data_IF_931377456645
#
_entry.id   IF_931377456645
#
_cell.length_a   1.000
_cell.length_b   1.000
_cell.length_c   1.000
_cell.angle_alpha   90.00
_cell.angle_beta   90.00
_cell.angle_gamma   90.00
#
_symmetry.space_group_name_H-M   'P 1'
#
loop_
_entity.id
_entity.type
_entity.pdbx_description
1 polymer ?
#
# COMPACT_ATOMS: atom_id res chain seq x y z
N UNK A 1 -10.05 -56.75 8.31
CA UNK A 1 -10.10 -57.36 9.55
C UNK A 1 -8.66 -58.20 9.88
N UNK A 2 -8.25 -58.09 10.99
CA UNK A 2 -8.48 -57.32 12.26
C UNK A 2 -7.44 -56.37 12.60
N UNK A 3 -7.94 -55.24 13.23
CA UNK A 3 -7.78 -54.92 14.50
C UNK A 3 -6.48 -54.64 15.20
N UNK A 4 -5.96 -52.98 15.31
CA UNK A 4 -6.87 -52.23 16.13
C UNK A 4 -6.47 -52.76 17.52
N UNK A 5 -5.59 -51.87 18.51
CA UNK A 5 -5.31 -51.60 19.86
C UNK A 5 -4.64 -50.10 20.08
N UNK A 6 -6.35 -49.12 20.34
CA UNK A 6 -5.29 -48.09 21.21
C UNK A 6 -5.19 -48.51 22.37
N UNK A 7 -3.96 -47.26 22.98
CA UNK A 7 -3.37 -47.47 24.27
C UNK A 7 -3.61 -45.98 24.44
N UNK A 8 -4.43 -45.44 25.14
CA UNK A 8 -4.65 -44.06 25.70
C UNK A 8 -3.18 -44.71 27.52
N UNK A 9 -2.49 -43.77 27.71
CA UNK A 9 -2.00 -43.97 28.32
C UNK A 9 -0.93 -42.62 29.25
N UNK A 10 -1.62 -41.36 29.46
CA UNK A 10 -1.28 -40.55 30.22
C UNK A 10 0.14 -40.62 30.98
N UNK A 11 1.03 -39.53 30.79
CA UNK A 11 1.78 -39.24 31.94
C UNK A 11 2.10 -37.56 32.05
N UNK A 12 1.06 -37.32 33.25
CA UNK A 12 0.93 -36.25 33.77
C UNK A 12 2.57 -36.08 34.65
N UNK A 13 3.40 -34.73 34.82
CA UNK A 13 4.40 -34.46 35.09
C UNK A 13 5.52 -34.23 34.86
N UNK A 14 5.83 -33.07 34.67
CA UNK A 14 7.36 -32.37 34.29
C UNK A 14 7.71 -30.51 34.37
N UNK A 15 6.68 -30.11 35.16
CA UNK A 15 6.69 -28.30 35.51
C UNK A 15 7.83 -28.16 35.60
N UNK A 16 9.36 -28.53 35.39
CA UNK A 16 10.35 -27.55 35.75
C UNK A 16 11.59 -26.70 34.72
N UNK A 17 11.29 -26.75 33.50
CA UNK A 17 11.74 -25.86 32.81
C UNK A 17 11.38 -24.35 32.39
N UNK A 18 10.64 -23.59 32.67
CA UNK A 18 10.55 -23.23 31.81
C UNK A 18 11.03 -21.57 32.87
N UNK A 19 12.24 -21.41 33.42
CA UNK A 19 12.49 -20.60 33.60
C UNK A 19 13.63 -20.17 33.71
N UNK A 20 14.04 -20.11 32.37
CA UNK A 20 15.49 -19.66 31.47
C UNK A 20 15.01 -19.21 29.75
N UNK A 21 13.65 -18.74 29.54
CA UNK A 21 13.43 -18.68 28.25
C UNK A 21 13.66 -17.24 28.12
N UNK A 22 14.78 -17.05 27.24
CA UNK A 22 15.38 -15.42 26.56
C UNK A 22 14.78 -15.11 25.34
N UNK A 23 14.76 -13.63 25.48
CA UNK A 23 14.28 -13.42 24.13
C UNK A 23 15.46 -13.08 23.10
N UNK A 24 14.88 -14.16 21.98
CA UNK A 24 15.75 -14.32 21.04
C UNK A 24 16.39 -12.73 20.01
N UNK A 25 15.84 -11.39 20.43
CA UNK A 25 16.59 -10.16 19.83
C UNK A 25 17.38 -9.64 21.19
N UNK A 26 16.63 -9.33 22.36
CA UNK A 26 17.36 -8.50 23.33
C UNK A 26 18.45 -9.54 23.89
N UNK A 27 18.31 -10.92 24.23
CA UNK A 27 18.86 -11.33 24.99
C UNK A 27 18.30 -11.93 26.68
N UNK A 28 17.53 -10.98 26.85
CA UNK A 28 16.64 -10.65 28.33
C UNK A 28 16.05 -11.63 28.61
N UNK A 29 16.12 -12.01 30.24
CA UNK A 29 15.51 -12.66 30.69
C UNK A 29 13.99 -12.35 31.15
N UNK A 30 12.65 -13.22 31.46
CA UNK A 30 12.11 -13.03 31.60
C UNK A 30 11.51 -12.16 32.80
N UNK A 31 12.76 -12.31 33.71
CA UNK A 31 12.56 -11.08 34.63
C UNK A 31 12.67 -9.98 34.41
N UNK A 32 13.74 -9.68 33.45
CA UNK A 32 13.95 -7.98 32.80
C UNK A 32 12.97 -7.68 31.83
N UNK A 33 11.85 -7.78 30.92
CA UNK A 33 11.31 -7.67 30.15
C UNK A 33 9.57 -8.26 30.54
N UNK A 34 9.40 -8.87 31.42
CA UNK A 34 7.59 -9.45 31.70
C UNK A 34 7.66 -10.80 30.26
N UNK A 35 6.30 -10.53 30.07
CA UNK A 35 6.05 -11.75 29.46
C UNK A 35 6.87 -12.20 28.17
N UNK A 36 6.95 -13.29 27.43
CA UNK A 36 7.56 -13.55 26.22
C UNK A 36 6.34 -13.99 25.41
N UNK A 37 6.78 -13.76 24.22
CA UNK A 37 5.63 -14.37 23.39
C UNK A 37 6.53 -15.57 22.97
N UNK A 38 5.77 -17.12 22.06
CA UNK A 38 6.15 -18.14 21.79
C UNK A 38 6.04 -18.19 20.37
N UNK A 39 7.42 -18.38 20.12
CA UNK A 39 6.93 -18.85 18.36
C UNK A 39 7.47 -19.84 17.81
N UNK A 40 7.32 -20.47 16.37
CA UNK A 40 7.51 -22.04 15.98
C UNK A 40 9.25 -22.17 16.32
N UNK A 41 10.35 -23.14 16.71
CA UNK A 41 11.48 -23.54 16.60
C UNK A 41 11.77 -22.86 17.97
N UNK A 42 11.09 -23.09 19.30
CA UNK A 42 11.56 -22.49 20.35
C UNK A 42 12.11 -20.92 20.16
N UNK A 43 11.84 -20.60 19.87
CA UNK A 43 12.09 -18.70 19.59
C UNK A 43 11.81 -17.91 19.97
N UNK A 44 11.85 -17.06 21.00
CA UNK A 44 11.18 -16.04 21.83
C UNK A 44 10.88 -14.69 21.90
N UNK A 45 10.50 -13.81 21.91
CA UNK A 45 10.23 -12.28 21.88
C UNK A 45 9.43 -11.67 22.88
N UNK A 46 10.28 -10.48 23.20
CA UNK A 46 9.65 -9.58 24.77
C UNK A 46 8.92 -8.61 24.05
N UNK A 47 7.82 -8.04 24.82
CA UNK A 47 6.97 -6.70 24.50
C UNK A 47 7.52 -5.38 23.82
N UNK A 48 9.40 -5.03 24.71
CA UNK A 48 9.65 -3.99 24.18
C UNK A 48 10.14 -4.29 22.93
N UNK A 49 11.15 -5.61 22.20
CA UNK A 49 11.82 -6.03 20.51
C UNK A 49 10.40 -6.19 19.82
N UNK A 50 9.03 -6.09 20.24
CA UNK A 50 7.70 -6.03 19.16
C UNK A 50 7.28 -4.70 18.70
N UNK A 51 7.84 -3.69 19.80
CA UNK A 51 7.37 -2.40 20.12
C UNK A 51 8.66 -1.58 19.10
N UNK A 52 9.68 -1.79 19.27
CA UNK A 52 10.89 -1.40 18.71
C UNK A 52 10.69 -2.12 17.01
N UNK A 53 10.62 -3.18 17.02
CA UNK A 53 10.44 -3.89 15.53
C UNK A 53 9.19 -3.08 14.82
N UNK A 54 7.79 -3.05 15.62
CA UNK A 54 6.80 -2.29 15.04
C UNK A 54 7.08 -0.56 14.64
N UNK A 55 7.89 0.15 15.18
CA UNK A 55 8.65 1.07 15.43
C UNK A 55 9.39 1.21 14.02
N UNK A 56 10.21 0.41 13.57
CA UNK A 56 11.14 0.37 12.65
C UNK A 56 10.11 -0.21 11.39
N UNK A 57 9.67 -0.65 11.59
CA UNK A 57 8.03 -1.33 10.32
C UNK A 57 7.98 0.17 9.93
N UNK A 58 7.24 0.79 10.89
CA UNK A 58 6.47 2.17 10.60
C UNK A 58 7.38 3.24 10.16
N UNK A 59 8.27 3.43 10.11
CA UNK A 59 9.34 4.24 10.02
C UNK A 59 9.87 4.10 8.17
N UNK A 60 10.19 2.57 8.27
CA UNK A 60 10.41 2.01 6.81
C UNK A 60 9.48 2.18 5.96
N UNK A 61 8.06 2.11 6.15
CA UNK A 61 6.61 2.27 5.30
C UNK A 61 6.74 3.76 5.54
N UNK A 62 7.05 4.65 6.43
CA UNK A 62 6.79 6.01 5.64
C UNK A 62 8.18 6.39 4.75
N UNK A 63 9.32 5.71 5.36
CA UNK A 63 10.46 6.10 3.95
C UNK A 63 10.25 5.60 2.41
N UNK A 64 9.78 4.00 2.70
CA UNK A 64 9.45 3.35 1.24
C UNK A 64 8.08 4.23 0.51
N UNK A 65 7.70 5.81 1.15
CA UNK A 65 6.43 6.10 1.32
C UNK A 65 4.93 4.89 1.54
N UNK A 66 4.53 5.19 2.49
CA UNK A 66 2.80 4.75 2.39
C UNK A 66 2.73 4.79 0.96
N UNK A 67 2.43 4.01 -0.12
CA UNK A 67 1.25 3.94 -1.35
C UNK A 67 0.15 4.10 -0.60
N UNK A 68 -0.09 5.17 0.10
CA UNK A 68 -1.41 5.83 -0.21
C UNK A 68 -1.62 5.58 -2.05
N UNK A 69 -2.52 4.48 -1.89
CA UNK A 69 -2.88 4.45 -3.70
C UNK A 69 -3.39 5.98 -3.63
N UNK A 70 -2.54 6.39 -4.51
CA UNK A 70 -2.64 8.19 -5.00
C UNK A 70 -3.91 7.93 -5.23
N UNK A 71 -4.75 6.93 -5.83
CA UNK A 71 -6.22 6.89 -6.67
C UNK A 71 -6.67 5.50 -5.97
N UNK A 72 -7.57 5.31 -4.89
CA UNK A 72 -8.18 3.88 -5.39
C UNK A 72 -8.83 3.59 -6.38
N UNK A 73 -9.22 4.24 -7.46
CA UNK A 73 -9.43 4.23 -8.73
C UNK A 73 -9.70 5.08 -9.67
N UNK A 74 -8.54 4.86 -10.99
CA UNK A 74 -8.06 5.82 -11.73
C UNK A 74 -9.48 6.24 -12.94
N UNK A 75 -9.54 7.11 -12.90
CA UNK A 75 -10.88 7.56 -13.21
C UNK A 75 -11.14 7.38 -14.27
N UNK A 76 -12.24 6.66 -14.97
CA UNK A 76 -12.18 6.68 -16.89
C UNK A 76 -11.73 7.81 -17.77
N UNK A 77 -11.33 7.56 -18.97
CA UNK A 77 -11.31 9.20 -20.00
C UNK A 77 -12.64 9.29 -19.95
N UNK A 78 -13.76 8.61 -19.81
CA UNK A 78 -15.03 9.45 -20.30
C UNK A 78 -15.61 9.38 -19.07
N UNK A 79 -15.44 9.66 -18.06
CA UNK A 79 -15.41 10.16 -16.57
C UNK A 79 -15.00 11.43 -16.83
N UNK A 80 -13.06 11.91 -17.13
CA UNK A 80 -12.87 13.06 -16.73
C UNK A 80 -13.39 13.92 -17.92
N UNK A 81 -13.70 13.48 -19.50
CA UNK A 81 -14.73 14.15 -20.18
C UNK A 81 -16.03 14.69 -19.51
N UNK A 82 -16.76 14.04 -18.94
CA UNK A 82 -18.14 14.46 -18.04
C UNK A 82 -18.04 15.17 -17.43
N UNK A 83 -16.96 15.31 -16.48
CA UNK A 83 -16.76 16.42 -15.74
C UNK A 83 -16.25 17.49 -16.06
N UNK A 84 -15.46 17.48 -17.18
CA UNK A 84 -14.92 18.73 -17.60
C UNK A 84 -15.73 19.67 -18.71
N UNK A 85 -16.91 18.79 -19.30
CA UNK A 85 -18.40 19.06 -19.87
C UNK A 85 -18.71 19.70 -18.58
N UNK A 86 -19.18 19.51 -17.02
CA UNK A 86 -19.94 20.72 -16.40
C UNK A 86 -19.14 22.06 -16.36
N UNK A 87 -18.15 22.58 -16.97
CA UNK A 87 -17.20 23.68 -16.56
C UNK A 87 -16.78 24.29 -17.86
N UNK A 88 -16.81 23.73 -18.15
CA UNK A 88 -15.79 23.84 -20.10
C UNK A 88 -17.29 23.42 -21.35
N UNK A 89 -17.28 24.40 -22.15
CA UNK A 89 -18.84 24.16 -23.11
C UNK A 89 -17.76 24.10 -24.30
N UNK A 90 -18.09 23.27 -25.31
CA UNK A 90 -17.50 22.83 -26.29
C UNK A 90 -15.93 22.48 -26.14
N UNK A 91 -15.09 22.48 -27.05
CA UNK A 91 -13.69 22.01 -27.31
C UNK A 91 -13.55 20.44 -26.89
N UNK A 92 -14.47 19.20 -27.43
CA UNK A 92 -14.36 17.97 -27.42
C UNK A 92 -13.31 17.36 -27.91
N UNK A 93 -12.35 18.13 -28.87
CA UNK A 93 -10.77 17.64 -29.14
C UNK A 93 -9.83 17.74 -27.76
N UNK A 94 -9.94 18.61 -26.88
CA UNK A 94 -8.88 19.42 -26.54
C UNK A 94 -9.52 18.21 -24.91
N UNK A 95 -10.83 18.03 -24.51
CA UNK A 95 -11.28 17.46 -23.70
C UNK A 95 -10.67 15.73 -23.44
N UNK A 96 -11.07 15.64 -24.64
CA UNK A 96 -10.46 13.96 -25.01
C UNK A 96 -9.20 13.68 -24.52
N UNK A 97 -8.04 14.58 -25.53
CA UNK A 97 -7.04 14.47 -25.44
C UNK A 97 -6.04 14.77 -23.84
N UNK A 98 -6.82 15.82 -23.21
CA UNK A 98 -6.75 15.69 -21.75
C UNK A 98 -7.02 14.69 -20.90
N UNK A 99 -8.10 13.74 -20.93
CA UNK A 99 -8.27 12.51 -20.31
C UNK A 99 -7.76 11.66 -20.69
N UNK A 100 -7.69 11.37 -21.77
CA UNK A 100 -6.51 10.15 -22.70
C UNK A 100 -5.17 10.40 -21.35
N UNK A 101 -4.21 11.42 -21.74
CA UNK A 101 -3.12 12.09 -21.55
C UNK A 101 -3.00 11.63 -19.89
N UNK A 102 -4.06 12.08 -18.97
CA UNK A 102 -4.19 12.09 -17.58
C UNK A 102 -4.81 10.90 -17.25
N UNK A 103 -5.43 9.80 -17.73
CA UNK A 103 -5.42 8.73 -17.34
C UNK A 103 -4.37 7.75 -17.44
N UNK A 104 -3.71 7.97 -18.44
CA UNK A 104 -2.43 7.59 -19.12
C UNK A 104 -0.77 7.73 -18.15
N UNK A 105 -1.42 8.74 -17.70
CA UNK A 105 -0.51 9.57 -16.59
C UNK A 105 -0.32 8.96 -15.38
N UNK A 106 -1.64 8.57 -15.10
CA UNK A 106 -1.91 8.08 -13.62
C UNK A 106 -1.68 6.59 -13.67
N UNK A 107 -1.92 6.05 -14.62
CA UNK A 107 -1.77 4.66 -15.27
C UNK A 107 -0.44 4.29 -14.79
N UNK A 108 0.37 5.23 -15.50
CA UNK A 108 2.19 5.14 -15.30
C UNK A 108 2.53 5.06 -14.21
N UNK A 109 2.03 5.98 -13.35
CA UNK A 109 2.17 5.92 -12.03
C UNK A 109 2.06 5.03 -10.96
N UNK A 110 1.08 4.25 -11.24
CA UNK A 110 0.37 3.16 -10.51
C UNK A 110 1.10 1.83 -11.09
N UNK A 111 1.47 2.17 -12.29
CA UNK A 111 2.28 0.80 -12.64
C UNK A 111 3.73 0.59 -12.32
N UNK A 112 4.38 1.41 -12.39
CA UNK A 112 5.73 2.42 -12.34
C UNK A 112 6.12 1.99 -11.12
N UNK A 113 5.11 0.80 -9.84
CA UNK A 113 5.43 0.14 -8.64
C UNK A 113 5.09 -1.31 -9.11
N UNK A 114 5.04 -1.46 -10.05
CA UNK A 114 4.76 -2.78 -9.98
C UNK A 114 5.35 -3.78 -11.28
N UNK A 115 6.96 -3.16 -11.52
CA UNK A 115 8.08 -3.63 -12.31
C UNK A 115 7.14 -4.38 -13.67
N UNK A 116 6.01 -4.35 -14.41
CA UNK A 116 5.66 -4.58 -15.54
C UNK A 116 6.63 -4.04 -16.54
N UNK A 117 6.46 -5.22 -17.68
CA UNK A 117 7.94 -5.24 -18.76
C UNK A 117 6.85 -3.95 -19.62
N UNK A 118 5.47 -3.36 -19.58
CA UNK A 118 5.24 -2.30 -20.81
C UNK A 118 5.46 -0.80 -19.94
N UNK A 119 6.66 -0.34 -20.80
CA UNK A 119 6.89 1.11 -20.52
C UNK A 119 5.73 1.89 -21.31
N UNK A 120 5.13 2.86 -20.13
CA UNK A 120 4.32 3.93 -20.59
C UNK A 120 5.17 4.93 -20.94
N UNK A 121 5.04 5.66 -21.99
CA UNK A 121 5.84 7.03 -22.07
C UNK A 121 5.13 8.08 -21.98
N UNK A 122 5.91 9.71 -21.63
CA UNK A 122 5.46 10.71 -20.84
C UNK A 122 4.58 11.35 -22.17
N UNK A 123 3.38 11.43 -22.00
CA UNK A 123 2.30 12.51 -22.84
C UNK A 123 2.64 13.82 -22.66
N UNK A 124 3.56 14.65 -22.56
CA UNK A 124 3.12 16.03 -22.51
C UNK A 124 2.37 16.42 -23.83
N UNK A 125 1.34 17.88 -23.02
CA UNK A 125 0.39 18.67 -23.74
C UNK A 125 0.63 19.92 -24.25
N UNK A 126 0.52 20.36 -25.18
CA UNK A 126 0.32 21.83 -25.60
C UNK A 126 -0.58 22.22 -25.88
N UNK A 127 -1.53 23.37 -25.26
CA UNK A 127 -2.95 23.47 -25.57
C UNK A 127 -2.87 25.15 -26.41
N UNK A 128 -3.11 24.81 -27.55
CA UNK A 128 -2.96 26.28 -28.19
C UNK A 128 -4.83 26.90 -28.74
N UNK A 129 -5.33 27.82 -28.26
CA UNK A 129 -6.19 28.22 -28.81
C UNK A 129 -6.24 30.20 -28.86
N UNK A 130 -7.37 30.88 -28.69
CA UNK A 130 -7.70 32.13 -28.98
C UNK A 130 -7.57 32.62 -27.49
N UNK A 131 -7.13 33.84 -27.32
CA UNK A 131 -7.51 34.16 -26.27
C UNK A 131 -9.27 33.88 -25.81
N UNK A 132 -9.55 34.16 -24.53
CA UNK A 132 -10.77 33.42 -23.55
C UNK A 132 -11.30 32.39 -23.86
N UNK A 133 -10.48 31.17 -24.53
CA UNK A 133 -11.12 29.96 -25.39
C UNK A 133 -11.09 28.63 -23.89
N UNK A 134 -10.92 29.29 -22.73
CA UNK A 134 -11.17 28.25 -21.68
C UNK A 134 -9.89 27.46 -21.71
N UNK A 135 -8.54 27.74 -21.81
CA UNK A 135 -7.52 26.98 -21.67
C UNK A 135 -7.24 26.80 -20.17
N UNK A 136 -7.12 27.92 -19.34
CA UNK A 136 -6.83 28.08 -18.13
C UNK A 136 -8.13 27.37 -17.21
N UNK A 137 -9.08 27.68 -17.64
CA UNK A 137 -10.12 26.99 -17.14
C UNK A 137 -10.15 25.34 -17.23
N UNK A 138 -9.98 25.08 -18.72
CA UNK A 138 -9.59 23.33 -18.30
C UNK A 138 -8.79 22.97 -17.62
N UNK A 139 -7.60 23.36 -17.46
CA UNK A 139 -6.48 23.61 -16.44
C UNK A 139 -6.44 23.43 -14.99
N UNK A 140 -7.46 24.29 -14.36
CA UNK A 140 -7.90 24.59 -13.07
C UNK A 140 -9.50 23.46 -12.77
N UNK A 141 -9.92 23.01 -13.62
CA UNK A 141 -10.95 22.03 -13.62
C UNK A 141 -10.23 20.44 -13.46
N UNK A 142 -9.58 20.20 -14.32
CA UNK A 142 -8.59 19.48 -14.74
C UNK A 142 -8.08 18.81 -13.16
N UNK A 143 -7.26 19.66 -12.62
CA UNK A 143 -6.65 20.14 -11.07
C UNK A 143 -7.93 19.48 -9.73
N UNK A 144 -8.71 20.05 -10.05
CA UNK A 144 -10.26 19.65 -9.24
C UNK A 144 -10.73 18.38 -9.16
N UNK A 145 -10.55 17.77 -10.71
CA UNK A 145 -10.87 16.57 -10.66
C UNK A 145 -10.15 15.43 -10.25
N UNK A 146 -8.81 15.80 -10.67
CA UNK A 146 -7.62 14.92 -9.54
C UNK A 146 -7.07 15.44 -8.01
N UNK A 147 -7.85 15.90 -7.09
CA UNK A 147 -7.75 16.80 -6.01
C UNK A 147 -6.26 16.91 -5.83
N UNK A 148 -5.66 17.34 -6.84
CA UNK A 148 -4.52 18.17 -6.56
C UNK A 148 -4.24 20.03 -6.87
#
# INVERSE_FOLDING_TARGET
MPAGKDTTGSRRGGSTTKKNAFCSFCRKSYRDVGPLVEGPGDVYICGECIELCQSILEQEQRRRGTNKKLFNEIPTPREIVEHLDQYVIGQPSAKKVLAVAVHNHYKRLALGWQGTEVEIEKSNILMVGPTGSGKTLLARTLARVLDV
#
